data_IF_557430475682
#
_entry.id   IF_557430475682
#
_cell.length_a   1.000
_cell.length_b   1.000
_cell.length_c   1.000
_cell.angle_alpha   90.00
_cell.angle_beta   90.00
_cell.angle_gamma   90.00
#
_symmetry.space_group_name_H-M   'P 1'
#
loop_
_entity.id
_entity.type
_entity.pdbx_description
1 polymer ?
#
# COMPACT_ATOMS: atom_id res chain seq x y z
N UNK A 1 2.49 0.21 -9.47
CA UNK A 1 2.39 -0.23 -8.11
C UNK A 1 2.87 0.45 -6.88
N UNK A 2 2.09 0.71 -6.16
CA UNK A 2 2.36 1.72 -4.62
C UNK A 2 4.19 1.50 -4.17
N UNK A 3 4.94 2.21 -4.07
CA UNK A 3 5.83 2.51 -3.63
C UNK A 3 6.40 3.51 -2.35
N UNK A 4 6.68 3.06 -0.97
CA UNK A 4 6.63 4.14 0.15
C UNK A 4 8.39 3.80 0.51
N UNK A 5 8.93 4.92 0.75
CA UNK A 5 10.17 5.12 1.04
C UNK A 5 10.16 5.39 2.53
N UNK A 6 10.63 4.88 3.53
CA UNK A 6 10.87 4.77 4.94
C UNK A 6 11.52 5.82 4.61
N UNK A 7 11.12 7.37 5.75
CA UNK A 7 11.63 8.17 6.49
C UNK A 7 12.67 7.90 7.56
N UNK A 8 13.97 8.55 7.87
CA UNK A 8 14.73 7.80 8.87
C UNK A 8 13.97 8.32 10.32
N UNK A 9 13.14 9.24 10.53
CA UNK A 9 12.16 9.79 11.34
C UNK A 9 10.88 9.06 11.87
N UNK A 10 10.90 8.12 10.81
CA UNK A 10 9.07 7.06 10.55
C UNK A 10 10.22 5.74 11.14
N UNK A 11 8.70 5.58 12.15
CA UNK A 11 8.49 3.97 12.62
C UNK A 11 8.30 3.09 11.43
N UNK A 12 8.84 2.12 11.13
CA UNK A 12 8.35 0.89 10.15
C UNK A 12 7.23 0.88 10.35
N UNK A 13 5.85 0.84 11.46
CA UNK A 13 4.41 0.61 11.57
C UNK A 13 3.74 1.70 11.03
N UNK A 14 4.32 2.98 11.23
CA UNK A 14 3.59 4.07 10.45
C UNK A 14 3.65 4.49 8.76
N UNK A 15 4.89 3.83 8.00
CA UNK A 15 5.55 3.63 6.73
C UNK A 15 4.33 2.09 6.14
N UNK A 16 4.31 1.31 6.93
CA UNK A 16 3.54 0.25 6.46
C UNK A 16 2.08 0.43 6.49
N UNK A 17 1.61 1.52 7.21
CA UNK A 17 0.19 1.69 7.19
C UNK A 17 -0.09 2.69 5.90
N UNK A 18 0.60 3.63 5.75
CA UNK A 18 0.56 4.45 4.37
C UNK A 18 0.72 3.57 3.32
N UNK A 19 1.50 2.56 3.26
CA UNK A 19 1.83 2.02 2.08
C UNK A 19 0.32 1.17 1.65
N UNK A 20 0.07 0.66 2.61
CA UNK A 20 -1.56 0.13 2.70
C UNK A 20 -2.93 0.99 2.31
N UNK A 21 -2.76 1.94 2.73
CA UNK A 21 -3.43 3.19 2.01
C UNK A 21 -3.17 3.45 0.06
N UNK A 22 -2.38 3.28 0.42
CA UNK A 22 -1.09 3.71 -1.27
C UNK A 22 -2.14 2.46 -2.25
N UNK A 23 -1.98 0.86 -1.60
CA UNK A 23 -1.95 0.05 -2.63
C UNK A 23 -4.10 -0.12 -2.35
N UNK A 24 -4.54 0.42 -1.03
CA UNK A 24 -6.16 0.41 -1.39
C UNK A 24 -6.68 1.75 -2.09
N UNK A 25 -5.70 2.39 -2.41
CA UNK A 25 -6.30 3.98 -3.33
C UNK A 25 -6.16 3.60 -4.77
N UNK A 26 -4.87 2.44 -5.04
CA UNK A 26 -4.44 2.33 -6.17
C UNK A 26 -5.41 1.37 -7.03
N UNK A 27 -6.58 0.76 -5.99
CA UNK A 27 -7.58 -0.69 -6.19
C UNK A 27 -6.72 -1.84 -6.56
N UNK A 28 -5.55 -1.46 -5.99
CA UNK A 28 -4.68 -2.77 -6.66
C UNK A 28 -5.82 -4.31 -5.39
N UNK A 29 -6.29 -4.25 -4.47
CA UNK A 29 -7.30 -5.39 -4.22
C UNK A 29 -8.28 -5.62 -4.75
N UNK A 30 -8.62 -4.69 -5.17
CA UNK A 30 -10.34 -4.93 -6.37
C UNK A 30 -10.04 -5.48 -7.93
N UNK A 31 -8.51 -5.00 -8.16
CA UNK A 31 -7.85 -5.66 -9.45
C UNK A 31 -7.78 -6.80 -9.27
N UNK A 32 -6.99 -7.16 -8.05
CA UNK A 32 -6.60 -8.31 -7.83
C UNK A 32 -8.26 -9.51 -7.88
N UNK A 33 -8.95 -9.15 -7.34
CA UNK A 33 -9.93 -9.41 -6.92
C UNK A 33 -10.78 -9.96 -8.00
N UNK A 34 -11.05 -9.20 -9.37
CA UNK A 34 -11.62 -9.22 -10.33
C UNK A 34 -10.83 -10.08 -11.22
N UNK A 35 -9.61 -9.94 -11.42
CA UNK A 35 -8.68 -11.04 -11.61
C UNK A 35 -8.94 -12.99 -11.72
N UNK A 36 -9.39 -12.87 -10.00
CA UNK A 36 -9.42 -14.50 -9.33
C UNK A 36 -11.05 -15.17 -9.98
N UNK A 37 -11.75 -13.86 -10.60
CA UNK A 37 -12.91 -14.46 -11.54
C UNK A 37 -13.23 -14.57 -12.95
#
# INVERSE_FOLDING_TARGET
MPSVRIRENEYFDAALRRFKRACEKAGILTELRRREF
#
